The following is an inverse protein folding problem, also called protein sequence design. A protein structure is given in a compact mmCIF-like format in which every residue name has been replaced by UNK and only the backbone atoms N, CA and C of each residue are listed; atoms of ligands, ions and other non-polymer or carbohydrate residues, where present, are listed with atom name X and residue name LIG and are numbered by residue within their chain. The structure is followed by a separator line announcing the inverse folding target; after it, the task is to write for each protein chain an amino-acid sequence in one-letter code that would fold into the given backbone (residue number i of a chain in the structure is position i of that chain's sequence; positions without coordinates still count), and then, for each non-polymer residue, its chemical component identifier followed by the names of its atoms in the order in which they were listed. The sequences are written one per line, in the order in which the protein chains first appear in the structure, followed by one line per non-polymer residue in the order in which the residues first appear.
data_IF_426238380442
#
_entry.id   IF_426238380442
#
_cell.length_a   1.000
_cell.length_b   1.000
_cell.length_c   1.000
_cell.angle_alpha   90.00
_cell.angle_beta   90.00
_cell.angle_gamma   90.00
#
_symmetry.space_group_name_H-M   'P 1'
#
loop_
_entity.id
_entity.type
_entity.pdbx_description
1 polymer ?
#
# COMPACT_ATOMS: atom_id res chain seq x y z
N UNK A 1 -19.57 2.05 34.35
CA UNK A 1 -19.71 2.06 33.29
C UNK A 1 -18.40 2.78 32.61
N UNK A 2 -17.18 2.77 32.56
CA UNK A 2 -16.13 3.90 32.20
C UNK A 2 -16.64 5.01 30.86
N UNK A 3 -16.73 5.65 30.76
CA UNK A 3 -17.02 6.25 28.93
C UNK A 3 -15.61 6.33 28.77
N UNK A 4 -15.28 5.76 28.17
CA UNK A 4 -13.64 5.82 27.43
C UNK A 4 -13.98 7.49 26.66
N UNK A 5 -13.52 8.76 27.16
CA UNK A 5 -13.03 9.45 26.43
C UNK A 5 -12.14 9.54 25.40
N UNK A 6 -13.33 9.38 23.90
CA UNK A 6 -12.41 9.00 22.87
C UNK A 6 -12.18 11.04 22.55
N UNK A 7 -10.87 11.04 23.00
CA UNK A 7 -10.12 12.48 22.41
C UNK A 7 -9.98 12.56 20.98
N UNK A 8 -10.38 13.25 20.78
CA UNK A 8 -10.03 13.62 18.66
C UNK A 8 -8.28 13.31 18.53
N UNK A 9 -8.17 12.66 17.77
CA UNK A 9 -6.71 12.34 17.59
C UNK A 9 -6.42 13.78 16.86
N UNK A 10 -5.69 14.57 17.15
CA UNK A 10 -4.88 15.73 17.17
C UNK A 10 -4.09 15.74 15.24
N UNK A 11 -4.48 16.57 14.18
CA UNK A 11 -4.34 16.81 13.01
C UNK A 11 -2.83 16.33 12.52
N UNK A 12 -2.16 17.02 13.60
CA UNK A 12 -0.50 16.91 13.88
C UNK A 12 -0.23 15.49 14.03
N UNK A 13 -0.43 14.65 14.70
CA UNK A 13 -0.42 13.13 14.80
C UNK A 13 -0.51 12.40 13.80
N UNK A 14 -1.81 13.00 12.98
CA UNK A 14 -2.37 12.30 11.83
C UNK A 14 -1.19 12.25 10.55
N UNK A 15 -0.83 13.65 10.50
CA UNK A 15 -0.03 13.88 10.00
C UNK A 15 1.48 13.39 10.00
N UNK A 16 1.82 13.00 10.99
CA UNK A 16 2.67 12.72 11.38
C UNK A 16 3.01 10.87 10.71
N UNK A 17 2.02 10.13 11.28
CA UNK A 17 1.78 9.06 11.02
C UNK A 17 1.76 8.56 9.18
N UNK A 18 1.24 9.34 8.50
CA UNK A 18 0.90 9.43 7.15
C UNK A 18 2.45 9.47 6.61
N UNK A 19 2.81 10.36 6.85
CA UNK A 19 4.36 10.54 6.52
C UNK A 19 5.60 9.57 7.01
N UNK A 20 5.64 9.05 8.31
CA UNK A 20 6.60 8.04 8.49
C UNK A 20 5.86 6.70 7.44
N UNK A 21 4.71 6.24 7.41
CA UNK A 21 4.03 4.98 6.61
C UNK A 21 4.28 5.62 5.01
N UNK A 22 3.98 6.82 4.52
CA UNK A 22 4.81 6.67 3.35
C UNK A 22 6.23 6.67 3.28
N UNK A 23 7.33 7.38 4.19
CA UNK A 23 8.50 7.13 3.86
C UNK A 23 8.91 5.94 4.00
N UNK A 24 8.22 4.84 4.56
CA UNK A 24 8.94 3.38 4.61
C UNK A 24 8.01 2.73 3.36
N UNK A 25 7.20 3.34 2.69
CA UNK A 25 6.90 2.80 1.51
C UNK A 25 7.31 2.73 0.32
N UNK A 26 7.65 4.41 0.16
CA UNK A 26 8.64 5.10 -0.40
C UNK A 26 10.12 4.42 -0.69
N UNK A 27 10.72 4.36 0.54
CA UNK A 27 11.60 3.24 0.59
C UNK A 27 11.50 2.00 0.08
N UNK A 28 11.11 1.55 0.00
CA UNK A 28 10.57 -0.21 -0.46
C UNK A 28 10.34 -0.40 -1.59
N UNK A 29 9.51 0.68 -2.20
CA UNK A 29 9.55 0.61 -3.51
C UNK A 29 10.77 1.34 -4.34
N UNK A 30 11.50 2.43 -3.81
CA UNK A 30 12.59 2.89 -4.32
C UNK A 30 13.65 1.61 -4.20
N UNK A 31 14.12 0.46 -3.24
CA UNK A 31 14.81 -0.58 -3.16
C UNK A 31 14.40 -1.22 -3.68
N UNK A 32 12.92 -1.66 -4.39
CA UNK A 32 12.81 -2.52 -5.27
C UNK A 32 12.73 -2.38 -6.70
N UNK A 33 12.78 -1.14 -7.01
CA UNK A 33 12.89 -0.52 -8.46
C UNK A 33 14.65 -0.45 -8.55
N UNK A 34 15.08 -0.38 -7.96
CA UNK A 34 16.81 -0.24 -8.05
C UNK A 34 17.12 -2.33 -8.26
N UNK A 35 16.78 -3.02 -7.20
CA UNK A 35 16.77 -4.59 -7.04
C UNK A 35 16.25 -5.21 -8.74
N UNK A 36 14.76 -4.58 -9.29
CA UNK A 36 14.49 -4.63 -10.79
C UNK A 36 15.06 -4.81 -11.80
N UNK A 37 15.46 -3.53 -11.45
CA UNK A 37 16.24 -2.53 -12.82
C UNK A 37 17.52 -3.60 -12.92
N UNK A 38 18.76 -3.61 -11.70
CA UNK A 38 20.03 -4.36 -11.92
C UNK A 38 19.16 -5.95 -12.17
N UNK A 39 18.41 -6.39 -11.63
CA UNK A 39 18.24 -7.76 -12.56
C UNK A 39 17.93 -7.79 -13.48
N UNK A 40 17.09 -7.03 -14.27
CA UNK A 40 16.61 -7.26 -15.68
C UNK A 40 17.59 -6.91 -16.41
N UNK A 41 18.74 -6.02 -16.03
CA UNK A 41 19.98 -6.09 -16.91
C UNK A 41 20.85 -6.73 -17.36
N UNK A 42 20.95 -7.26 -15.93
CA UNK A 42 21.89 -8.29 -15.80
C UNK A 42 21.82 -9.21 -16.35
N UNK A 43 20.07 -9.70 -16.20
CA UNK A 43 19.76 -11.54 -16.87
C UNK A 43 19.11 -11.42 -18.28
N UNK A 44 18.82 -10.31 -18.55
CA UNK A 44 18.16 -10.48 -19.71
C UNK A 44 18.61 -9.03 -20.26
N UNK A 45 19.64 -8.48 -20.12
CA UNK A 45 20.16 -7.35 -21.10
C UNK A 45 19.39 -5.56 -21.20
N UNK A 46 18.28 -6.06 -20.47
CA UNK A 46 17.42 -5.14 -20.90
C UNK A 46 16.06 -5.29 -20.16
N UNK A 47 15.11 -4.57 -20.06
CA UNK A 47 13.73 -4.94 -19.77
C UNK A 47 12.87 -5.79 -20.39
N UNK A 48 12.48 -6.52 -20.27
CA UNK A 48 11.56 -7.75 -21.41
C UNK A 48 10.42 -7.60 -21.16
N UNK A 49 9.74 -7.55 -22.70
CA UNK A 49 8.33 -7.03 -22.86
C UNK A 49 7.80 -7.92 -22.15
N UNK A 50 7.02 -7.67 -21.58
CA UNK A 50 5.98 -8.37 -20.36
C UNK A 50 4.48 -8.35 -21.18
N UNK A 51 3.50 -8.69 -21.58
CA UNK A 51 2.04 -8.91 -21.41
C UNK A 51 1.21 -7.96 -20.17
N UNK A 52 0.62 -7.04 -20.31
CA UNK A 52 -0.25 -6.55 -19.57
C UNK A 52 -0.65 -7.29 -18.21
N UNK A 53 -1.32 -8.38 -18.11
CA UNK A 53 -1.51 -9.49 -17.18
C UNK A 53 -0.11 -9.84 -16.33
N UNK A 54 0.89 -9.87 -17.17
CA UNK A 54 1.98 -10.35 -16.49
C UNK A 54 2.38 -9.04 -15.53
N UNK A 55 2.32 -7.70 -16.54
CA UNK A 55 3.15 -6.56 -15.49
C UNK A 55 1.85 -6.53 -14.38
N UNK A 56 0.68 -6.94 -14.63
CA UNK A 56 -0.53 -6.66 -13.06
C UNK A 56 0.24 -7.55 -12.35
N UNK A 57 -0.10 -9.30 -12.34
CA UNK A 57 0.65 -10.00 -11.76
C UNK A 57 1.49 -9.84 -10.79
N UNK A 58 2.85 -9.52 -11.51
CA UNK A 58 4.04 -9.17 -10.93
C UNK A 58 3.90 -7.91 -10.13
N UNK A 59 3.39 -7.06 -10.52
CA UNK A 59 3.04 -5.53 -9.26
C UNK A 59 2.71 -5.50 -8.21
N UNK A 60 1.34 -6.32 -8.29
CA UNK A 60 0.39 -7.02 -7.65
C UNK A 60 1.48 -8.13 -6.13
N UNK A 61 1.76 -9.03 -6.87
CA UNK A 61 3.39 -9.75 -5.94
C UNK A 61 3.67 -9.46 -5.06
N UNK A 62 4.86 -8.43 -6.03
CA UNK A 62 6.23 -7.57 -5.38
C UNK A 62 6.46 -6.54 -4.68
N UNK A 63 4.61 -5.65 -5.00
CA UNK A 63 4.72 -4.45 -4.89
C UNK A 63 3.39 -3.85 -3.52
N UNK A 64 2.61 -4.88 -4.01
CA UNK A 64 1.30 -4.66 -3.08
C UNK A 64 1.22 -5.47 -2.14
N UNK A 65 1.16 -6.20 -2.53
CA UNK A 65 0.87 -7.68 -1.16
C UNK A 65 2.00 -7.56 -0.28
N UNK A 66 3.49 -7.24 -0.53
CA UNK A 66 3.98 -7.35 0.79
C UNK A 66 4.16 -5.87 1.82
N UNK A 67 3.85 -4.74 1.03
CA UNK A 67 3.23 -3.81 1.77
C UNK A 67 2.07 -3.96 2.90
N UNK A 68 0.96 -4.92 2.20
CA UNK A 68 0.00 -5.68 2.93
C UNK A 68 0.25 -6.21 4.25
N UNK A 69 0.66 -7.06 3.30
CA UNK A 69 0.90 -7.76 4.65
C UNK A 69 1.89 -7.46 5.89
N UNK A 70 2.84 -6.18 5.80
CA UNK A 70 4.02 -5.70 6.58
C UNK A 70 2.71 -5.09 7.78
N UNK A 71 2.08 -4.04 6.99
CA UNK A 71 1.17 -3.55 7.87
C UNK A 71 -0.20 -4.40 8.57
N UNK A 72 -0.81 -5.51 7.67
CA UNK A 72 -1.36 -6.33 8.33
C UNK A 72 -0.69 -6.84 9.60
N UNK A 73 0.48 -7.74 9.06
CA UNK A 73 1.00 -8.05 10.77
C UNK A 73 1.65 -7.12 11.52
N UNK A 74 1.92 -5.90 11.25
CA UNK A 74 2.23 -4.56 12.16
C UNK A 74 1.13 -4.03 13.14
N UNK A 75 0.31 -3.89 12.50
CA UNK A 75 -1.31 -3.96 12.86
C UNK A 75 -1.64 -4.83 14.13
N UNK A 76 -1.56 -5.82 13.81
CA UNK A 76 -1.69 -7.28 14.48
C UNK A 76 -0.89 -7.25 15.62
N UNK A 77 0.74 -7.51 15.42
CA UNK A 77 1.49 -7.61 16.35
C UNK A 77 1.75 -6.65 17.11
N UNK A 78 1.82 -5.68 17.25
CA UNK A 78 2.60 -3.92 17.53
C UNK A 78 0.95 -2.84 18.16
N UNK A 79 0.04 -3.53 17.16
CA UNK A 79 -1.64 -2.59 17.66
C UNK A 79 -1.10 -1.21 16.71
N UNK A 80 -0.46 -1.51 15.58
CA UNK A 80 -0.04 -0.29 14.79
C UNK A 80 1.10 -0.27 13.97
N UNK A 81 1.09 0.77 12.92
CA UNK A 81 2.02 0.61 11.98
C UNK A 81 3.21 0.97 12.58
N UNK A 82 4.44 1.47 11.89
CA UNK A 82 5.72 2.31 11.76
C UNK A 82 5.20 3.40 12.27
N UNK A 83 4.32 4.40 11.27
CA UNK A 83 3.94 5.69 11.42
C UNK A 83 3.11 6.21 12.46
N UNK A 84 2.35 5.20 12.83
CA UNK A 84 1.19 4.81 14.19
C UNK A 84 2.23 5.44 15.10
N UNK A 85 3.29 4.12 15.54
CA UNK A 85 4.07 4.09 16.60
C UNK A 85 5.15 5.65 16.76
N UNK A 86 5.66 6.05 15.73
CA UNK A 86 6.21 7.49 15.68
C UNK A 86 5.04 8.60 16.24
N UNK A 87 4.08 8.67 15.61
CA UNK A 87 2.92 9.48 16.32
C UNK A 87 2.50 9.16 17.67
N UNK A 88 2.43 8.21 18.01
CA UNK A 88 2.25 8.23 19.49
C UNK A 88 0.64 7.59 19.55
N UNK A 89 0.43 6.50 18.26
CA UNK A 89 -0.82 6.23 17.81
C UNK A 89 -0.94 4.99 18.38
N UNK A 90 -2.25 3.76 18.68
CA UNK A 90 -2.35 2.78 18.87
C UNK A 90 -3.89 2.24 18.15
N UNK A 91 -3.81 1.37 17.79
CA UNK A 91 -5.18 0.62 16.91
C UNK A 91 -5.67 -0.32 18.07
N UNK A 92 -6.83 0.01 18.86
CA UNK A 92 -7.82 -0.67 19.63
C UNK A 92 -8.83 -1.16 19.01
N UNK A 93 -8.85 -2.60 19.13
CA UNK A 93 -9.31 -3.62 18.19
C UNK A 93 -10.57 -4.09 19.43
N UNK A 94 -11.86 -4.30 19.49
CA UNK A 94 -13.14 -5.02 19.83
C UNK A 94 -12.49 -6.60 20.49
N UNK A 95 -12.63 -7.15 19.17
CA UNK A 95 -11.72 -8.49 19.02
C UNK A 95 -10.30 -8.53 18.29
N UNK A 96 -9.25 -8.52 18.86
CA UNK A 96 -8.09 -8.78 18.28
C UNK A 96 -7.84 -9.89 17.35
N UNK A 97 -7.90 -9.99 16.32
CA UNK A 97 -7.60 -11.13 15.19
C UNK A 97 -6.63 -11.08 14.12
N UNK A 98 -5.62 -11.76 13.42
CA UNK A 98 -5.58 -11.41 12.31
C UNK A 98 -6.36 -10.92 10.95
N UNK A 99 -7.43 -11.59 11.27
CA UNK A 99 -8.36 -11.18 9.80
C UNK A 99 -8.76 -9.88 10.11
N UNK A 100 -8.89 -9.42 10.95
CA UNK A 100 -9.86 -7.76 11.34
C UNK A 100 -8.66 -7.11 10.69
N UNK A 101 -7.22 -7.05 11.06
CA UNK A 101 -6.58 -6.43 10.59
C UNK A 101 -6.17 -6.75 9.10
N UNK A 102 -5.94 -7.99 8.63
CA UNK A 102 -6.26 -8.19 7.19
C UNK A 102 -7.22 -7.32 6.58
N UNK A 103 -8.42 -7.80 7.30
CA UNK A 103 -9.67 -6.74 5.89
C UNK A 103 -9.31 -5.30 6.23
N UNK A 104 -9.07 -4.60 7.45
CA UNK A 104 -8.79 -3.83 7.39
C UNK A 104 -7.42 -3.04 6.12
N UNK A 105 -6.46 -3.98 6.24
CA UNK A 105 -5.27 -3.50 5.44
C UNK A 105 -5.82 -3.81 4.01
N UNK A 106 -6.94 -4.69 4.03
CA UNK A 106 -7.11 -5.02 2.30
C UNK A 106 -8.21 -3.47 1.55
N UNK A 107 -8.93 -3.04 2.88
CA UNK A 107 -9.86 -1.86 2.51
C UNK A 107 -9.00 -0.62 2.35
N UNK A 108 -7.71 -0.56 3.18
CA UNK A 108 -6.54 0.38 3.20
C UNK A 108 -5.90 0.81 2.21
N UNK A 109 -5.54 -0.39 1.42
CA UNK A 109 -4.81 -0.61 0.07
C UNK A 109 -5.68 -0.76 -1.26
N UNK A 110 -6.48 -1.16 -0.98
CA UNK A 110 -7.80 -1.05 -2.03
C UNK A 110 -7.71 0.10 -3.65
N UNK A 111 -7.69 1.68 -3.28
CA UNK A 111 -7.49 2.65 -3.66
C UNK A 111 -6.03 2.53 -4.44
N UNK A 112 -4.69 1.99 -3.66
CA UNK A 112 -3.66 1.90 -4.63
C UNK A 112 -3.56 0.66 -5.46
N UNK A 113 -4.32 -0.05 -5.36
CA UNK A 113 -4.08 -1.54 -5.88
C UNK A 113 -4.84 -1.13 -7.39
N UNK A 114 -6.26 -0.28 -7.36
CA UNK A 114 -6.80 0.56 -8.20
C UNK A 114 -5.94 1.21 -8.81
N UNK A 115 -5.18 2.54 -8.49
CA UNK A 115 -4.54 3.04 -9.26
C UNK A 115 -3.29 2.27 -9.85
N UNK A 116 -2.90 1.36 -9.02
CA UNK A 116 -1.98 0.59 -10.22
C UNK A 116 -2.33 -0.05 -11.23
N UNK A 117 -3.41 -0.95 -11.42
CA UNK A 117 -4.21 -1.46 -11.74
C UNK A 117 -4.78 -0.31 -13.13
N UNK A 118 -5.12 1.06 -13.06
CA UNK A 118 -5.30 2.22 -13.97
C UNK A 118 -4.43 2.70 -14.41
N UNK A 119 -3.29 2.55 -14.64
CA UNK A 119 -1.89 2.95 -14.79
C UNK A 119 -1.44 2.30 -15.35
N UNK A 120 -1.16 0.74 -15.12
CA UNK A 120 -0.37 -0.37 -15.69
C UNK A 120 -1.08 -0.82 -17.25
N UNK A 121 -2.92 -0.18 -16.80
CA UNK A 121 -3.76 -0.31 -18.50
C UNK A 121 -3.31 0.38 -19.25
N UNK A 122 -3.57 1.93 -18.85
CA UNK A 122 -3.16 2.91 -19.83
C UNK A 122 -1.95 2.84 -20.16
N UNK A 123 -0.93 2.26 -19.25
CA UNK A 123 0.43 2.23 -20.39
C UNK A 123 -0.32 1.22 -21.63
N UNK A 124 -0.67 0.13 -21.69
CA UNK A 124 -0.99 -0.70 -22.35
C UNK A 124 -2.27 -0.86 -23.82
N UNK A 125 -3.14 0.34 -23.23
CA UNK A 125 -4.22 0.79 -24.08
C UNK A 125 -4.16 2.35 -24.10
N UNK A 126 -2.92 2.94 -24.34
CA UNK A 126 -2.86 4.95 -24.83
C UNK A 126 -3.98 5.59 -24.03
N UNK A 127 -3.86 4.70 -22.77
CA UNK A 127 -4.84 5.79 -21.29
C UNK A 127 -6.38 5.74 -22.40
N UNK A 128 -7.10 4.72 -21.99
CA UNK A 128 -8.43 4.63 -22.55
C UNK A 128 -9.44 4.75 -21.27
N UNK A 129 -10.14 5.18 -21.64
CA UNK A 129 -11.44 5.12 -20.30
C UNK A 129 -11.91 4.39 -19.60
N UNK A 130 -11.04 3.18 -19.38
CA UNK A 130 -11.07 2.24 -18.09
C UNK A 130 -10.14 2.66 -17.50
N UNK A 131 -8.75 2.52 -17.95
CA UNK A 131 -7.87 3.31 -17.29
C UNK A 131 -8.01 4.63 -16.62
N UNK A 132 -8.84 5.66 -16.80
CA UNK A 132 -9.22 6.53 -16.30
C UNK A 132 -10.04 6.53 -15.49
N UNK A 133 -10.95 5.84 -15.37
CA UNK A 133 -12.18 5.39 -14.54
C UNK A 133 -11.33 5.08 -13.33
N UNK A 134 -10.42 3.87 -13.69
CA UNK A 134 -9.75 3.18 -12.19
C UNK A 134 -8.88 4.10 -11.75
N UNK A 135 -8.10 4.71 -12.10
CA UNK A 135 -7.25 6.01 -11.90
C UNK A 135 -7.99 6.84 -10.92
N UNK A 136 -9.23 7.13 -11.29
CA UNK A 136 -9.79 8.48 -10.75
C UNK A 136 -10.68 7.48 -9.22
N UNK A 137 -11.01 6.40 -9.74
CA UNK A 137 -11.54 5.91 -8.45
C UNK A 137 -10.21 5.76 -7.29
N UNK A 138 -8.78 5.12 -8.24
CA UNK A 138 -8.07 5.62 -7.02
C UNK A 138 -7.39 6.78 -5.83
N UNK A 139 -8.27 7.92 -6.59
CA UNK A 139 -8.07 9.27 -6.11
C UNK A 139 -9.13 9.66 -5.07
N UNK A 140 -11.04 8.70 -5.36
CA UNK A 140 -12.15 8.81 -4.73
C UNK A 140 -11.73 8.50 -3.37
N UNK A 141 -11.32 7.18 -3.01
CA UNK A 141 -11.70 6.16 -2.09
C UNK A 141 -9.98 6.32 -1.02
#
# INVERSE_FOLDING_TARGET
MEILEINPISVKKRITELLFDYLLIITYLGILFLCAITFYYIVFNGVPMQTEFQAQTLTFFISVLPIMLYFTFSDYAKNGSFGKSKAGLRLVYQNKTIQASLIRNLIKFLPWQLGHMGTIHGVYSDFDLISIILSSLATLL
#
